data_IF_296122193543
#
_entry.id   IF_296122193543
#
_cell.length_a   1.000
_cell.length_b   1.000
_cell.length_c   1.000
_cell.angle_alpha   90.00
_cell.angle_beta   90.00
_cell.angle_gamma   90.00
#
_symmetry.space_group_name_H-M   'P 1'
#
loop_
_entity.id
_entity.type
_entity.pdbx_description
1 polymer ?
#
# COMPACT_ATOMS: atom_id res chain seq x y z
N UNK A 1 30.29 67.05 -35.49
CA UNK A 1 28.82 67.54 -34.61
C UNK A 1 28.37 66.33 -34.16
N UNK A 2 28.01 67.05 -32.61
CA UNK A 2 27.70 65.75 -31.92
C UNK A 2 26.11 66.09 -31.43
N UNK A 3 25.80 65.34 -31.52
CA UNK A 3 23.87 65.23 -31.24
C UNK A 3 23.97 65.06 -30.05
N UNK A 4 23.51 66.40 -28.85
CA UNK A 4 22.84 65.82 -28.00
C UNK A 4 21.92 65.37 -27.66
N UNK A 5 21.41 64.32 -27.09
CA UNK A 5 19.93 63.69 -27.20
C UNK A 5 19.57 64.46 -25.46
N UNK A 6 18.53 64.88 -25.77
CA UNK A 6 17.79 65.22 -24.62
C UNK A 6 17.53 64.51 -23.13
N UNK A 7 17.65 64.64 -22.05
CA UNK A 7 17.11 63.89 -21.12
C UNK A 7 15.78 63.36 -20.98
N UNK A 8 14.90 64.04 -21.45
CA UNK A 8 13.60 64.19 -21.36
C UNK A 8 13.23 62.75 -22.21
N UNK A 9 13.81 62.62 -23.48
CA UNK A 9 13.52 61.31 -25.16
C UNK A 9 14.70 59.96 -23.91
N UNK A 10 15.51 60.23 -23.08
CA UNK A 10 16.19 58.56 -22.51
C UNK A 10 15.42 58.31 -21.62
N UNK A 11 14.25 59.20 -20.97
CA UNK A 11 13.66 58.83 -19.42
C UNK A 11 12.26 58.26 -20.36
N UNK A 12 11.77 58.36 -21.42
CA UNK A 12 10.52 57.82 -22.26
C UNK A 12 10.65 56.53 -22.83
N UNK A 13 12.31 56.47 -23.39
CA UNK A 13 12.59 55.01 -23.72
C UNK A 13 12.91 54.06 -22.89
N UNK A 14 13.31 54.21 -21.66
CA UNK A 14 13.06 53.57 -20.24
C UNK A 14 11.73 52.92 -19.73
N UNK A 15 11.18 54.09 -20.07
CA UNK A 15 9.58 53.86 -19.53
C UNK A 15 8.80 52.63 -20.53
N UNK A 16 8.88 52.96 -21.80
CA UNK A 16 8.62 52.14 -22.62
C UNK A 16 8.90 50.86 -22.78
N UNK A 17 10.36 50.66 -22.31
CA UNK A 17 10.70 49.40 -22.46
C UNK A 17 10.22 48.45 -20.59
N UNK A 18 10.47 49.08 -19.66
CA UNK A 18 9.68 48.17 -18.40
C UNK A 18 8.44 48.35 -18.54
N UNK A 19 7.32 48.36 -19.30
CA UNK A 19 6.16 48.22 -19.66
C UNK A 19 6.03 47.00 -20.54
N UNK A 20 6.95 46.57 -21.35
CA UNK A 20 6.96 45.33 -22.45
C UNK A 20 7.40 44.52 -21.54
N UNK A 21 8.08 44.01 -20.82
CA UNK A 21 8.58 43.44 -19.91
C UNK A 21 7.74 42.70 -18.71
N UNK A 22 6.58 42.81 -18.55
CA UNK A 22 5.52 42.77 -17.72
C UNK A 22 4.47 42.04 -18.59
N UNK A 23 4.39 41.86 -19.67
CA UNK A 23 3.28 41.04 -20.46
C UNK A 23 3.50 39.82 -21.04
N UNK A 24 4.40 38.97 -20.36
CA UNK A 24 5.12 37.59 -21.18
C UNK A 24 4.78 36.58 -20.02
N UNK A 25 4.40 37.06 -18.81
CA UNK A 25 4.51 35.35 -17.75
C UNK A 25 2.72 34.85 -17.30
N UNK A 26 1.39 36.20 -18.05
CA UNK A 26 0.46 35.25 -17.95
C UNK A 26 -0.08 34.15 -18.77
N UNK A 27 0.89 34.00 -20.01
CA UNK A 27 -0.21 33.60 -21.30
C UNK A 27 0.39 32.00 -21.20
N UNK A 28 1.37 31.72 -20.14
CA UNK A 28 1.49 30.22 -20.07
C UNK A 28 0.66 29.43 -19.21
N UNK A 29 0.16 30.03 -18.51
CA UNK A 29 -0.91 29.82 -17.31
C UNK A 29 -1.97 29.62 -17.60
N UNK A 30 -2.23 30.36 -18.62
CA UNK A 30 -3.77 29.87 -19.09
C UNK A 30 -4.12 28.98 -20.39
N UNK A 31 -3.18 27.74 -20.56
CA UNK A 31 -3.00 26.58 -21.42
C UNK A 31 -3.09 25.92 -20.58
N UNK A 32 -3.97 24.69 -21.32
CA UNK A 32 -4.03 23.50 -20.62
C UNK A 32 -2.99 22.56 -19.64
N UNK A 33 -1.74 23.45 -20.83
CA UNK A 33 -0.16 22.50 -20.21
C UNK A 33 -0.06 23.72 -19.21
N UNK A 34 0.00 24.54 -19.28
CA UNK A 34 0.58 25.73 -18.16
C UNK A 34 -0.34 25.77 -16.57
N UNK A 35 -1.46 25.24 -16.73
CA UNK A 35 -2.36 24.79 -15.57
C UNK A 35 -2.09 23.36 -14.94
N UNK A 36 -1.38 22.46 -15.74
CA UNK A 36 -0.87 20.97 -15.57
C UNK A 36 0.33 21.67 -14.36
N UNK A 37 0.99 21.95 -15.14
CA UNK A 37 2.39 22.12 -15.23
C UNK A 37 2.52 23.15 -13.45
N UNK A 38 1.74 23.87 -13.56
CA UNK A 38 0.86 24.86 -12.55
C UNK A 38 0.64 23.59 -10.99
N UNK A 39 -0.36 22.94 -11.17
CA UNK A 39 -0.74 22.55 -10.16
C UNK A 39 0.35 21.02 -9.58
N UNK A 40 0.87 20.34 -10.87
CA UNK A 40 1.95 19.61 -10.46
C UNK A 40 3.05 20.51 -9.71
N UNK A 41 3.58 21.14 -10.11
CA UNK A 41 4.47 21.56 -9.23
C UNK A 41 4.13 22.30 -7.68
N UNK A 42 2.99 22.99 -7.99
CA UNK A 42 2.27 23.18 -6.35
C UNK A 42 2.23 22.44 -5.13
N UNK A 43 1.45 21.17 -5.83
CA UNK A 43 1.03 19.86 -5.21
C UNK A 43 2.83 19.21 -4.86
N UNK A 44 3.93 19.65 -5.36
CA UNK A 44 4.93 18.83 -5.71
C UNK A 44 5.95 19.54 -4.34
N UNK A 45 5.76 20.98 -4.26
CA UNK A 45 6.41 21.79 -3.36
C UNK A 45 6.72 21.25 -2.14
N UNK A 46 7.68 21.61 -1.41
CA UNK A 46 8.63 21.37 -0.41
C UNK A 46 7.15 22.10 1.12
N UNK A 47 6.41 23.07 0.54
CA UNK A 47 5.45 23.74 1.30
C UNK A 47 4.33 22.68 1.24
N UNK A 48 4.05 21.53 0.37
CA UNK A 48 3.11 20.61 0.81
C UNK A 48 3.51 19.23 1.66
N UNK A 49 4.61 19.44 2.10
CA UNK A 49 5.09 18.28 3.06
C UNK A 49 4.82 16.32 2.52
N UNK A 50 4.58 16.48 1.48
CA UNK A 50 4.48 15.40 1.15
C UNK A 50 3.12 14.50 1.26
N UNK A 51 2.20 16.10 1.49
CA UNK A 51 0.72 15.86 1.79
C UNK A 51 -0.28 14.64 2.65
N UNK A 52 0.73 14.07 3.26
CA UNK A 52 0.28 12.56 4.22
C UNK A 52 -1.09 13.25 5.17
N UNK A 53 -2.18 12.61 4.86
CA UNK A 53 -3.55 13.05 5.49
C UNK A 53 -3.59 12.89 6.97
N UNK A 54 -4.23 13.83 7.63
CA UNK A 54 -3.78 14.41 8.77
C UNK A 54 -2.89 15.31 9.32
N UNK A 55 -2.18 16.13 8.22
CA UNK A 55 -1.14 16.67 8.38
C UNK A 55 -1.12 18.24 7.65
N UNK A 56 -0.32 18.92 8.40
CA UNK A 56 -0.58 20.73 7.44
C UNK A 56 -0.46 20.86 5.87
N UNK A 57 0.60 19.67 5.46
CA UNK A 57 1.00 19.74 3.80
C UNK A 57 -1.08 18.79 3.34
N UNK A 58 -1.27 18.06 4.03
CA UNK A 58 -2.74 17.45 3.60
C UNK A 58 -3.75 18.44 3.63
N UNK A 59 -3.76 19.12 4.50
CA UNK A 59 -4.99 20.07 4.87
C UNK A 59 -4.28 21.46 3.19
N UNK A 60 -2.89 21.56 3.49
CA UNK A 60 -3.19 22.46 1.98
C UNK A 60 -3.37 21.80 0.63
N UNK A 61 -3.47 20.72 0.84
CA UNK A 61 -3.43 19.88 -0.37
C UNK A 61 -5.22 19.90 -0.82
N UNK A 62 -5.87 19.55 0.18
CA UNK A 62 -7.41 19.76 0.27
C UNK A 62 -7.64 21.46 -0.36
N UNK A 63 -6.98 22.10 -0.04
CA UNK A 63 -7.94 23.39 0.67
C UNK A 63 -7.06 24.13 -0.77
N UNK A 64 -6.36 23.72 -1.97
CA UNK A 64 -5.87 23.62 -3.05
C UNK A 64 -6.89 23.27 -3.93
N UNK A 65 -6.95 21.63 -3.97
CA UNK A 65 -7.60 20.73 -4.54
C UNK A 65 -9.36 21.38 -4.67
N UNK A 66 -9.66 22.02 -3.81
CA UNK A 66 -11.07 22.42 -3.59
C UNK A 66 -11.65 24.14 -4.39
N UNK A 67 -10.38 24.80 -4.03
CA UNK A 67 -10.08 25.70 -4.96
C UNK A 67 -10.22 25.67 -6.13
N UNK A 68 -9.05 25.16 -6.60
CA UNK A 68 -8.78 24.33 -7.90
C UNK A 68 -10.23 24.38 -9.08
N UNK A 69 -11.04 23.14 -8.14
CA UNK A 69 -12.62 22.70 -8.11
C UNK A 69 -13.74 24.46 -8.61
N UNK A 70 -13.50 24.82 -7.45
CA UNK A 70 -14.31 26.03 -7.59
C UNK A 70 -13.94 26.91 -8.78
N UNK A 71 -12.58 27.72 -8.88
CA UNK A 71 -12.25 28.02 -9.93
C UNK A 71 -12.83 27.71 -11.46
N UNK A 72 -12.82 26.12 -11.57
CA UNK A 72 -13.11 25.53 -12.75
C UNK A 72 -14.74 25.02 -12.92
N UNK A 73 -15.19 26.14 -12.12
CA UNK A 73 -17.02 25.88 -12.26
C UNK A 73 -16.98 24.73 -11.91
N UNK A 74 -17.00 23.78 -11.33
CA UNK A 74 -17.53 22.60 -10.82
C UNK A 74 -18.32 22.47 -9.24
N UNK A 75 -19.20 21.81 -9.71
CA UNK A 75 -19.81 21.70 -8.34
C UNK A 75 -20.07 20.56 -7.22
N UNK A 76 -19.78 21.12 -6.30
CA UNK A 76 -19.32 20.31 -5.28
C UNK A 76 -20.60 18.71 -4.72
N UNK A 77 -20.16 17.91 -4.18
CA UNK A 77 -21.24 16.89 -4.06
C UNK A 77 -21.51 17.02 -3.08
N UNK A 78 -23.10 17.28 -2.99
CA UNK A 78 -24.07 17.40 -2.06
C UNK A 78 -23.86 19.01 -1.22
N UNK A 79 -23.61 19.71 -1.84
CA UNK A 79 -23.34 21.06 -1.22
C UNK A 79 -21.97 21.42 -0.56
N UNK A 80 -20.36 20.19 -0.45
CA UNK A 80 -19.66 20.06 0.09
C UNK A 80 -18.23 19.62 -1.03
N UNK A 81 -17.27 19.98 -1.29
CA UNK A 81 -16.32 19.44 -2.00
C UNK A 81 -15.23 18.54 -1.26
N UNK A 82 -15.72 18.52 0.58
CA UNK A 82 -15.26 17.95 1.46
C UNK A 82 -15.96 16.52 1.44
N UNK A 83 -15.36 15.17 1.39
CA UNK A 83 -16.21 14.30 1.86
C UNK A 83 -15.03 12.97 3.11
N UNK A 84 -16.33 13.38 4.34
CA UNK A 84 -15.01 12.99 5.27
C UNK A 84 -15.04 11.54 5.03
N UNK A 85 -13.94 11.18 5.91
CA UNK A 85 -13.16 10.12 5.87
C UNK A 85 -12.63 9.82 6.96
N UNK A 86 -13.45 9.02 7.57
CA UNK A 86 -12.76 8.62 9.43
C UNK A 86 -11.42 7.63 9.45
N UNK A 87 -10.41 7.76 9.93
CA UNK A 87 -8.95 7.10 9.44
C UNK A 87 -8.68 6.79 10.92
N UNK A 88 -8.14 5.40 10.97
CA UNK A 88 -7.18 4.94 11.62
C UNK A 88 -5.77 4.83 11.55
N UNK A 89 -5.16 5.57 12.39
CA UNK A 89 -3.93 5.24 11.67
C UNK A 89 -2.91 4.60 13.04
N UNK A 90 -1.88 3.78 12.78
CA UNK A 90 -1.58 2.44 13.38
C UNK A 90 0.23 2.50 13.30
N UNK A 91 0.41 3.29 14.24
CA UNK A 91 2.31 2.86 14.04
C UNK A 91 2.64 1.82 14.96
N UNK A 92 3.53 0.90 14.63
CA UNK A 92 3.96 -0.03 15.48
C UNK A 92 5.06 0.37 16.33
N UNK A 93 5.23 0.03 17.02
CA UNK A 93 6.33 0.23 18.20
C UNK A 93 7.67 -0.60 18.19
N UNK A 94 9.11 -0.26 18.15
CA UNK A 94 10.04 -1.10 18.07
C UNK A 94 9.89 -2.10 18.90
N UNK A 95 9.25 -2.26 20.39
CA UNK A 95 9.09 -3.25 21.44
C UNK A 95 8.66 -4.68 20.63
N UNK A 96 7.66 -4.40 19.36
CA UNK A 96 6.84 -5.38 18.77
C UNK A 96 8.36 -6.61 18.14
N UNK A 97 7.60 -7.85 18.40
CA UNK A 97 8.57 -8.81 17.51
C UNK A 97 7.85 -9.90 16.80
N UNK A 98 8.56 -10.62 15.76
CA UNK A 98 7.96 -11.81 15.11
C UNK A 98 9.04 -13.14 15.32
N UNK A 99 8.58 -13.85 15.93
CA UNK A 99 9.47 -14.88 16.21
C UNK A 99 8.74 -16.40 15.46
N UNK A 100 9.46 -17.06 14.68
CA UNK A 100 9.04 -18.66 13.95
C UNK A 100 9.92 -19.52 15.11
N UNK A 101 9.76 -20.37 15.60
CA UNK A 101 9.61 -21.70 16.51
C UNK A 101 9.53 -22.98 16.03
N UNK A 102 10.80 -23.78 15.85
CA UNK A 102 10.85 -25.05 15.68
C UNK A 102 11.47 -26.04 16.35
N UNK A 103 10.49 -26.71 16.93
CA UNK A 103 10.74 -27.92 17.81
C UNK A 103 11.32 -26.89 19.40
N UNK A 104 11.27 -25.68 19.42
CA UNK A 104 12.06 -24.98 20.30
C UNK A 104 12.95 -24.45 20.26
N UNK A 105 13.47 -24.39 18.93
CA UNK A 105 14.47 -23.46 18.23
C UNK A 105 13.84 -22.16 17.40
N UNK A 106 14.15 -21.10 18.47
CA UNK A 106 13.50 -20.19 18.06
C UNK A 106 14.61 -18.97 17.36
N UNK A 107 13.89 -18.09 15.98
CA UNK A 107 14.34 -18.02 15.37
C UNK A 107 14.03 -15.72 15.12
N UNK A 108 13.92 -15.37 16.29
CA UNK A 108 14.01 -13.83 15.96
C UNK A 108 13.99 -13.30 14.45
N UNK A 109 12.81 -12.75 13.84
CA UNK A 109 12.69 -12.04 12.38
C UNK A 109 13.46 -10.78 12.59
N UNK A 110 14.36 -10.30 11.95
CA UNK A 110 14.85 -8.40 12.05
C UNK A 110 14.28 -8.21 11.29
N UNK A 111 13.20 -7.10 12.02
CA UNK A 111 12.01 -5.95 11.50
C UNK A 111 12.92 -5.47 10.24
N UNK A 112 11.94 -5.12 8.82
CA UNK A 112 12.82 -4.77 7.69
C UNK A 112 13.74 -5.60 6.42
N UNK A 113 14.58 -6.51 7.31
CA UNK A 113 15.65 -7.24 6.71
C UNK A 113 14.97 -8.22 6.50
N UNK A 114 14.57 -9.43 7.69
CA UNK A 114 13.57 -10.51 7.60
C UNK A 114 12.61 -10.55 6.96
N UNK A 115 11.98 -9.44 7.50
CA UNK A 115 10.31 -9.58 7.86
C UNK A 115 9.83 -8.23 7.98
N UNK A 116 8.84 -7.68 7.47
CA UNK A 116 7.84 -7.12 7.61
C UNK A 116 6.66 -7.08 8.21
N UNK A 117 5.78 -6.94 9.43
CA UNK A 117 5.14 -7.18 9.62
C UNK A 117 3.81 -5.85 10.40
N UNK A 118 2.33 -5.99 10.76
CA UNK A 118 2.22 -5.01 11.01
C UNK A 118 0.37 -5.83 11.38
N UNK A 119 -0.55 -4.98 11.99
CA UNK A 119 -1.74 -5.13 12.22
C UNK A 119 -2.84 -4.21 11.26
N UNK A 120 -4.09 -4.59 10.98
CA UNK A 120 -4.76 -3.41 10.68
C UNK A 120 -6.19 -3.34 12.11
N UNK A 121 -5.73 -4.27 12.97
CA UNK A 121 -6.71 -4.12 14.53
C UNK A 121 -6.33 -2.79 14.70
N UNK A 122 -7.29 -2.38 15.15
CA UNK A 122 -6.54 -0.97 15.73
C UNK A 122 -6.45 -0.85 17.40
N UNK A 123 -5.80 -1.43 17.70
CA UNK A 123 -5.84 -1.82 19.15
C UNK A 123 -4.21 -1.68 19.68
N UNK A 124 -3.84 -0.91 20.97
CA UNK A 124 -2.10 -0.82 21.16
C UNK A 124 -1.72 -2.28 21.72
N UNK A 125 -2.43 -3.07 21.72
CA UNK A 125 -1.71 -4.88 21.98
C UNK A 125 -2.36 -5.98 21.22
N UNK A 126 -1.57 -6.73 20.22
CA UNK A 126 -1.88 -7.45 20.12
C UNK A 126 -1.00 -8.79 20.58
N UNK A 127 -1.28 -10.21 20.45
CA UNK A 127 -0.54 -11.19 20.42
C UNK A 127 -1.34 -12.54 20.01
N UNK A 128 -0.16 -13.29 19.24
CA UNK A 128 0.05 -14.42 18.62
C UNK A 128 0.96 -15.65 19.22
N UNK A 129 0.46 -16.72 19.75
CA UNK A 129 1.17 -18.00 20.26
C UNK A 129 1.32 -19.29 20.16
N UNK A 130 2.24 -19.88 19.84
CA UNK A 130 2.42 -21.06 19.23
C UNK A 130 1.83 -21.22 18.18
N UNK A 131 1.17 -20.26 17.55
CA UNK A 131 0.46 -20.49 16.27
C UNK A 131 0.65 -21.09 15.25
N UNK A 132 0.54 -22.23 14.94
CA UNK A 132 0.76 -23.41 13.68
C UNK A 132 0.95 -22.68 12.31
N UNK A 133 2.36 -22.87 11.52
CA UNK A 133 2.18 -22.72 10.13
C UNK A 133 1.65 -23.47 9.35
N UNK A 134 1.14 -23.06 8.17
CA UNK A 134 0.35 -23.85 7.24
C UNK A 134 1.25 -23.07 6.07
N UNK A 135 1.24 -23.97 5.23
CA UNK A 135 1.72 -23.61 3.74
C UNK A 135 0.44 -23.67 2.96
N UNK A 136 -0.08 -22.87 2.29
CA UNK A 136 -1.53 -22.78 1.76
C UNK A 136 -0.79 -22.05 0.46
N UNK A 137 -0.22 -22.50 -0.33
CA UNK A 137 0.09 -22.54 -1.72
C UNK A 137 -0.24 -20.27 -2.09
N UNK A 138 -0.98 -20.44 -3.03
CA UNK A 138 -1.27 -18.94 -3.46
C UNK A 138 -2.26 -18.18 -2.64
N UNK A 139 -3.02 -19.34 -1.46
CA UNK A 139 -3.46 -18.74 -0.78
C UNK A 139 -5.20 -18.34 -1.41
N UNK A 140 -5.87 -19.11 -2.54
CA UNK A 140 -6.95 -18.61 -3.23
C UNK A 140 -7.89 -19.45 -3.31
N UNK A 141 -9.31 -18.78 -3.78
CA UNK A 141 -10.63 -19.12 -3.46
C UNK A 141 -11.25 -18.86 -4.88
N UNK A 142 -10.98 -19.09 -5.68
CA UNK A 142 -11.54 -18.91 -7.06
C UNK A 142 -12.55 -19.67 -7.61
N UNK A 143 -13.58 -19.83 -7.37
CA UNK A 143 -14.78 -21.05 -7.74
C UNK A 143 -14.35 -21.15 -9.42
N UNK A 144 -14.60 -19.97 -9.97
CA UNK A 144 -14.66 -19.92 -11.48
C UNK A 144 -13.60 -20.09 -12.42
N UNK A 145 -12.40 -20.63 -12.02
CA UNK A 145 -11.23 -21.38 -12.40
C UNK A 145 -11.39 -22.91 -11.07
N UNK A 146 -12.26 -22.82 -10.34
CA UNK A 146 -12.32 -24.58 -9.91
C UNK A 146 -11.18 -24.82 -8.90
N UNK A 147 -10.63 -23.46 -8.11
CA UNK A 147 -9.56 -23.42 -7.73
C UNK A 147 -9.94 -22.91 -5.95
N UNK A 148 -9.57 -23.63 -5.26
CA UNK A 148 -9.51 -23.60 -3.76
C UNK A 148 -8.20 -23.89 -2.85
N UNK A 149 -7.68 -23.35 -2.76
CA UNK A 149 -6.19 -23.41 -2.01
C UNK A 149 -6.42 -23.93 -0.30
N UNK A 150 -7.36 -23.73 0.32
CA UNK A 150 -8.22 -23.80 1.65
C UNK A 150 -8.51 -24.71 1.59
N UNK A 151 -9.22 -25.40 0.52
CA UNK A 151 -9.62 -27.30 0.51
C UNK A 151 -9.51 -28.10 1.27
N UNK A 152 -10.32 -28.44 2.52
CA UNK A 152 -9.71 -29.94 3.73
C UNK A 152 -8.91 -29.43 4.58
N UNK A 153 -9.08 -27.94 4.89
CA UNK A 153 -7.96 -27.66 5.95
C UNK A 153 -8.57 -26.27 7.14
N UNK A 154 -8.42 -26.51 8.20
CA UNK A 154 -9.38 -26.02 9.26
C UNK A 154 -7.68 -24.75 9.70
N UNK A 155 -7.77 -23.33 9.24
CA UNK A 155 -6.84 -22.88 9.41
C UNK A 155 -6.88 -21.74 10.59
N UNK A 156 -7.86 -21.24 11.29
CA UNK A 156 -8.60 -21.11 12.00
C UNK A 156 -7.81 -20.62 13.69
N UNK A 157 -6.95 -19.39 13.96
CA UNK A 157 -6.23 -19.55 14.95
C UNK A 157 -4.60 -19.69 14.35
N UNK A 158 -4.48 -20.36 13.66
CA UNK A 158 -3.26 -20.34 12.75
C UNK A 158 -2.62 -19.29 12.05
N UNK A 159 -1.08 -19.56 11.51
CA UNK A 159 -0.58 -18.79 10.42
C UNK A 159 -0.56 -19.37 9.20
N UNK A 160 -0.71 -18.50 8.31
CA UNK A 160 -0.93 -19.02 6.97
C UNK A 160 0.36 -18.49 6.44
N UNK A 161 1.29 -18.96 6.00
CA UNK A 161 2.54 -18.99 4.49
C UNK A 161 2.05 -18.66 3.40
N UNK A 162 1.90 -17.70 2.34
CA UNK A 162 1.24 -17.57 1.34
C UNK A 162 2.38 -17.62 -0.09
N UNK A 163 2.15 -17.49 -1.16
CA UNK A 163 3.11 -17.17 -2.01
C UNK A 163 2.59 -15.90 -2.34
N UNK A 164 3.17 -15.23 -3.45
CA UNK A 164 2.67 -14.04 -4.05
C UNK A 164 2.24 -13.95 -5.47
N UNK A 165 1.41 -13.16 -6.22
CA UNK A 165 0.96 -13.48 -7.47
C UNK A 165 0.15 -15.02 -7.74
N UNK A 166 -0.11 -15.02 -8.67
CA UNK A 166 -1.03 -16.31 -8.88
C UNK A 166 -0.79 -17.41 -9.68
N UNK A 167 -1.56 -18.61 -9.91
CA UNK A 167 -0.64 -20.10 -10.47
C UNK A 167 -0.64 -19.57 -12.21
N UNK A 168 -1.12 -18.63 -12.52
CA UNK A 168 -1.29 -17.66 -14.40
C UNK A 168 -0.23 -17.46 -14.28
N UNK A 169 0.48 -16.49 -13.16
CA UNK A 169 1.96 -15.88 -13.58
C UNK A 169 2.75 -17.07 -13.34
N UNK A 170 2.69 -17.67 -12.94
CA UNK A 170 3.98 -18.53 -12.53
C UNK A 170 3.84 -19.78 -13.97
N UNK A 171 3.10 -20.17 -14.47
CA UNK A 171 2.88 -21.24 -15.47
C UNK A 171 2.76 -19.79 -16.90
N UNK A 172 2.39 -18.88 -16.82
CA UNK A 172 2.44 -18.02 -18.07
C UNK A 172 0.80 -18.45 -19.17
N UNK A 173 0.06 -19.57 -18.54
CA UNK A 173 -1.32 -20.00 -19.13
C UNK A 173 -2.23 -19.11 -19.07
N UNK A 174 -2.90 -18.28 -20.35
CA UNK A 174 -3.75 -17.58 -20.79
C UNK A 174 -4.55 -17.94 -20.18
N UNK A 175 -5.60 -19.26 -19.70
CA UNK A 175 -6.69 -19.50 -19.07
C UNK A 175 -6.66 -19.72 -18.05
N UNK A 176 -5.52 -19.86 -16.85
CA UNK A 176 -5.23 -20.09 -15.87
C UNK A 176 -5.15 -18.67 -15.32
N UNK A 177 -5.90 -17.99 -14.48
CA UNK A 177 -5.47 -16.46 -13.72
C UNK A 177 -5.17 -15.35 -14.72
N UNK A 178 -5.49 -15.40 -15.90
CA UNK A 178 -4.92 -14.34 -17.05
C UNK A 178 -3.80 -14.75 -17.57
N UNK A 179 -2.92 -15.78 -17.37
CA UNK A 179 -1.25 -16.08 -17.41
C UNK A 179 -0.64 -14.88 -16.87
N UNK A 180 0.20 -13.85 -17.87
CA UNK A 180 1.05 -13.13 -17.23
C UNK A 180 0.69 -11.89 -16.43
N UNK A 181 -0.52 -11.71 -16.56
CA UNK A 181 -1.35 -10.51 -16.21
C UNK A 181 -2.04 -10.71 -14.52
N UNK A 182 -1.44 -10.24 -13.62
CA UNK A 182 -1.92 -10.65 -12.48
C UNK A 182 -3.75 -10.09 -12.47
N UNK A 183 -3.91 -11.07 -11.88
CA UNK A 183 -5.19 -11.22 -11.75
C UNK A 183 -6.17 -10.32 -10.37
N UNK A 184 -6.83 -9.85 -9.79
CA UNK A 184 -6.86 -9.63 -7.98
C UNK A 184 -7.01 -10.59 -6.76
N UNK A 185 -6.70 -11.97 -7.46
CA UNK A 185 -6.10 -12.74 -7.14
C UNK A 185 -4.61 -12.62 -6.33
N UNK A 186 -3.86 -12.60 -7.00
CA UNK A 186 -2.49 -12.06 -7.02
C UNK A 186 -2.42 -11.18 -6.36
N UNK A 187 -3.06 -10.10 -5.73
CA UNK A 187 -2.66 -9.63 -5.09
C UNK A 187 -2.54 -9.57 -4.07
N UNK A 188 -1.48 -9.16 -2.46
CA UNK A 188 -1.06 -9.04 -1.83
C UNK A 188 -2.96 -8.77 -0.77
N UNK A 189 -3.12 -7.77 -1.14
CA UNK A 189 -4.00 -7.58 -0.46
C UNK A 189 -5.48 -8.30 -0.07
N UNK A 190 -5.52 -9.48 -1.31
CA UNK A 190 -6.40 -10.71 -1.22
C UNK A 190 -5.90 -11.51 -0.20
N UNK A 191 -4.88 -11.62 -0.51
CA UNK A 191 -3.87 -12.95 0.19
C UNK A 191 -4.28 -12.77 2.20
N UNK A 192 -4.33 -11.40 2.45
CA UNK A 192 -4.58 -11.04 3.91
C UNK A 192 -5.99 -11.02 4.14
N UNK A 193 -6.84 -10.66 3.29
CA UNK A 193 -8.63 -10.66 3.02
C UNK A 193 -8.92 -12.32 2.90
N UNK A 194 -8.53 -13.05 2.15
CA UNK A 194 -9.00 -14.49 1.91
C UNK A 194 -8.51 -15.30 3.12
N UNK A 195 -7.14 -15.17 3.87
CA UNK A 195 -6.94 -15.33 5.50
C UNK A 195 -7.61 -15.52 6.08
N UNK A 196 -7.70 -14.25 6.63
CA UNK A 196 -9.00 -13.18 7.56
C UNK A 196 -10.46 -14.33 6.95
N UNK A 197 -10.92 -14.38 6.03
CA UNK A 197 -12.06 -14.99 5.81
C UNK A 197 -12.23 -16.32 6.23
N UNK A 198 -10.99 -16.99 5.72
CA UNK A 198 -10.65 -18.37 6.67
C UNK A 198 -10.45 -18.83 8.15
N UNK A 199 -10.25 -17.35 8.67
CA UNK A 199 -10.13 -17.06 10.03
C UNK A 199 -8.89 -17.27 10.85
N UNK A 200 -7.87 -17.19 10.08
CA UNK A 200 -6.80 -17.40 10.61
C UNK A 200 -6.09 -16.28 11.10
N UNK A 201 -5.37 -16.64 11.93
CA UNK A 201 -4.59 -15.65 13.20
C UNK A 201 -3.50 -15.04 12.29
N UNK A 202 -3.16 -15.26 11.54
CA UNK A 202 -2.04 -14.68 10.89
C UNK A 202 -1.81 -14.67 9.27
N UNK A 203 -1.30 -13.88 8.64
CA UNK A 203 -0.81 -14.71 7.33
C UNK A 203 0.38 -13.63 6.72
N UNK A 204 1.53 -14.35 6.23
CA UNK A 204 2.49 -14.13 6.05
C UNK A 204 3.01 -14.02 4.23
N UNK A 205 2.80 -13.20 3.60
CA UNK A 205 3.13 -13.33 2.29
C UNK A 205 4.63 -13.82 1.72
N UNK A 206 5.18 -14.14 1.16
CA UNK A 206 6.44 -14.45 0.22
C UNK A 206 6.86 -13.67 -0.57
N UNK A 207 7.85 -12.88 -0.62
CA UNK A 207 8.14 -12.04 -1.08
C UNK A 207 9.37 -12.45 -2.41
N UNK A 208 8.93 -12.99 -3.13
CA UNK A 208 9.91 -12.69 -4.49
C UNK A 208 10.10 -11.81 -5.43
N UNK A 209 10.77 -11.27 -5.49
CA UNK A 209 11.13 -10.55 -6.75
C UNK A 209 10.66 -10.04 -7.48
N UNK A 210 10.36 -11.26 -8.54
CA UNK A 210 9.98 -11.43 -10.21
C UNK A 210 8.45 -11.67 -10.02
N UNK A 211 7.87 -12.38 -8.89
CA UNK A 211 6.60 -12.87 -8.82
C UNK A 211 5.86 -11.10 -7.96
N UNK A 212 6.14 -10.54 -6.98
CA UNK A 212 6.25 -9.12 -6.81
C UNK A 212 5.87 -8.13 -7.58
N UNK A 213 6.89 -8.27 -8.26
CA UNK A 213 7.44 -6.91 -10.06
C UNK A 213 7.98 -6.00 -8.89
N UNK A 214 8.60 -6.26 -8.09
CA UNK A 214 9.52 -4.76 -7.13
C UNK A 214 9.96 -5.79 -6.14
N UNK A 215 11.91 -4.82 -6.12
CA UNK A 215 12.54 -5.23 -4.86
C UNK A 215 11.80 -5.14 -3.77
N UNK A 216 12.69 -6.57 -2.24
CA UNK A 216 12.56 -5.87 -1.35
C UNK A 216 12.37 -4.37 -0.61
N UNK A 217 13.14 -4.14 -0.82
CA UNK A 217 13.31 -2.56 -0.12
C UNK A 217 11.93 -1.57 -0.49
N UNK A 218 11.07 -1.82 -1.93
CA UNK A 218 9.89 -1.51 -1.44
C UNK A 218 8.60 -1.58 -0.57
N UNK A 219 8.59 -3.34 0.14
CA UNK A 219 8.23 -4.06 1.01
C UNK A 219 8.70 -2.89 2.33
N UNK A 220 10.23 -3.19 2.55
CA UNK A 220 10.63 -2.77 3.90
C UNK A 220 9.86 -1.05 3.93
N UNK A 221 10.54 -0.02 2.98
CA UNK A 221 10.44 1.31 3.12
C UNK A 221 8.65 1.41 3.47
N UNK A 222 7.73 0.53 2.41
CA UNK A 222 6.19 0.70 2.80
C UNK A 222 5.90 0.43 4.25
N UNK A 223 5.97 -0.02 4.94
CA UNK A 223 5.73 -0.27 6.11
C UNK A 223 6.42 0.44 7.19
N UNK A 224 7.14 0.73 7.17
CA UNK A 224 7.73 1.73 8.29
C UNK A 224 6.82 2.89 8.15
N UNK A 225 6.96 3.45 9.98
CA UNK A 225 6.03 4.57 10.58
C UNK A 225 4.74 4.06 10.32
N UNK A 226 3.53 5.31 10.51
CA UNK A 226 2.50 5.12 10.56
C UNK A 226 1.82 4.36 9.17
N UNK A 227 1.16 3.38 9.61
CA UNK A 227 0.14 2.93 8.77
C UNK A 227 -1.27 3.84 8.89
N UNK A 228 -2.00 4.13 7.79
CA UNK A 228 -3.14 4.06 7.62
C UNK A 228 -4.39 3.22 7.26
N UNK A 229 -5.63 3.10 7.29
CA UNK A 229 -6.47 2.42 7.28
C UNK A 229 -8.04 3.69 7.52
N UNK A 230 -8.99 2.78 6.94
CA UNK A 230 -10.52 3.22 7.58
C UNK A 230 -10.91 2.78 8.65
N UNK A 231 -11.56 4.15 9.69
CA UNK A 231 -11.99 3.16 10.86
C UNK A 231 -13.01 2.95 10.88
N UNK A 232 -13.22 1.68 11.83
CA UNK A 232 -14.00 0.52 11.84
C UNK A 232 -14.58 0.65 13.18
N UNK A 233 -16.08 0.47 13.37
CA UNK A 233 -17.14 0.08 14.62
C UNK A 233 -16.54 -1.15 15.50
N UNK A 234 -15.93 -2.39 14.61
CA UNK A 234 -15.40 -3.31 15.02
C UNK A 234 -14.13 -3.52 15.06
N UNK A 235 -12.89 -2.26 15.32
CA UNK A 235 -11.63 -1.90 15.23
C UNK A 235 -11.27 -2.91 14.64
N UNK A 236 -11.47 -3.36 13.29
CA UNK A 236 -10.53 -4.08 12.56
C UNK A 236 -10.52 -5.58 12.96
N UNK A 237 -11.58 -6.54 13.61
CA UNK A 237 -11.66 -7.46 13.93
C UNK A 237 -11.78 -8.18 13.25
N UNK A 238 -12.19 -8.07 12.29
CA UNK A 238 -12.59 -8.89 10.60
C UNK A 238 -11.27 -9.33 9.96
N UNK A 239 -10.30 -8.69 10.55
CA UNK A 239 -8.79 -9.14 10.10
C UNK A 239 -7.80 -10.21 10.81
N UNK A 240 -6.94 -10.63 10.31
CA UNK A 240 -6.16 -11.04 10.94
C UNK A 240 -5.46 -10.37 12.22
N UNK A 241 -4.77 -11.19 13.06
CA UNK A 241 -4.53 -9.85 14.08
C UNK A 241 -2.86 -9.67 13.61
N UNK A 242 -2.00 -10.54 12.65
CA UNK A 242 -1.06 -10.19 11.96
C UNK A 242 -1.14 -10.06 10.26
N UNK A 243 -0.83 -8.91 9.77
CA UNK A 243 -0.17 -9.25 8.50
C UNK A 243 1.26 -8.89 8.29
N UNK A 244 2.09 -9.73 7.35
CA UNK A 244 2.95 -9.36 6.80
C UNK A 244 4.03 -10.27 5.60
N UNK A 245 4.96 -9.62 5.76
CA UNK A 245 5.48 -10.32 4.46
C UNK A 245 7.66 -11.08 5.01
N UNK A 246 7.33 -11.93 4.46
CA UNK A 246 8.85 -12.84 4.54
C UNK A 246 9.62 -12.92 3.16
N UNK A 247 10.98 -12.39 3.02
CA UNK A 247 12.03 -12.56 2.18
C UNK A 247 11.87 -14.19 2.09
N UNK A 248 11.59 -14.48 0.88
CA UNK A 248 11.85 -15.91 -0.34
C UNK A 248 13.32 -16.43 0.71
N UNK A 249 14.54 -16.01 0.78
CA UNK A 249 15.59 -16.38 1.25
C UNK A 249 15.35 -16.31 2.50
N UNK A 250 15.37 -15.77 2.97
CA UNK A 250 14.65 -15.70 4.51
C UNK A 250 13.73 -16.90 5.25
N UNK A 251 12.62 -17.22 4.62
CA UNK A 251 11.73 -18.68 5.09
C UNK A 251 12.80 -19.70 4.23
N UNK A 252 13.38 -19.50 3.45
CA UNK A 252 14.06 -20.43 2.87
C UNK A 252 14.98 -21.51 3.67
N UNK A 253 15.42 -19.84 4.51
CA UNK A 253 16.87 -20.57 5.56
C UNK A 253 15.61 -21.35 6.88
N UNK A 254 14.69 -20.79 7.17
CA UNK A 254 13.71 -21.47 8.25
C UNK A 254 13.36 -22.92 7.65
N UNK A 255 13.17 -23.20 6.66
CA UNK A 255 12.77 -24.55 6.43
C UNK A 255 13.34 -25.12 6.26
N UNK A 256 14.81 -24.94 5.73
CA UNK A 256 15.84 -26.33 5.61
C UNK A 256 16.27 -27.09 7.33
N UNK A 257 15.77 -26.15 8.20
CA UNK A 257 15.70 -27.04 9.62
C UNK A 257 14.50 -27.53 9.42
N UNK A 258 13.34 -27.26 9.02
CA UNK A 258 12.04 -28.38 9.11
C UNK A 258 11.91 -29.33 7.95
N UNK A 259 13.34 -29.43 7.27
CA UNK A 259 12.92 -30.76 6.61
C UNK A 259 12.14 -30.04 4.90
N UNK A 260 11.48 -29.05 4.95
CA UNK A 260 10.80 -29.05 3.71
C UNK A 260 11.55 -28.15 2.93
N UNK A 261 11.60 -27.94 1.64
CA UNK A 261 12.56 -27.54 0.55
C UNK A 261 11.26 -26.13 -0.02
N UNK A 262 11.99 -25.09 -0.41
CA UNK A 262 11.04 -23.94 -0.69
C UNK A 262 10.51 -23.70 -2.14
N UNK A 263 11.47 -24.71 -3.32
CA UNK A 263 11.54 -24.82 -4.32
C UNK A 263 10.06 -25.90 -4.83
N UNK A 264 10.42 -27.02 -3.77
CA UNK A 264 8.99 -28.06 -3.69
C UNK A 264 7.94 -27.95 -3.48
N UNK A 265 7.84 -27.02 -2.61
CA UNK A 265 6.74 -26.17 -2.23
C UNK A 265 6.18 -25.12 -3.38
N UNK A 266 6.76 -24.77 -4.42
CA UNK A 266 6.31 -23.85 -5.07
C UNK A 266 5.95 -24.24 -6.09
N UNK A 267 6.43 -25.93 -6.57
CA UNK A 267 6.45 -26.60 -7.44
C UNK A 267 4.91 -27.50 -7.48
N UNK A 268 4.54 -27.78 -5.97
CA UNK A 268 3.18 -28.78 -5.81
C UNK A 268 2.09 -27.41 -5.58
N UNK A 269 2.04 -26.52 -5.43
CA UNK A 269 1.30 -25.17 -5.40
C UNK A 269 0.63 -24.94 -6.85
N UNK A 270 1.30 -25.34 -7.66
CA UNK A 270 0.73 -25.66 -9.25
C UNK A 270 -0.61 -26.20 -9.42
N UNK A 271 -0.01 -27.15 -8.58
CA UNK A 271 -0.94 -28.52 -9.46
C UNK A 271 -2.13 -28.14 -8.64
N UNK A 272 -3.12 -29.10 -9.38
CA UNK A 272 -4.95 -28.60 -9.19
C UNK A 272 -5.43 -29.60 -8.13
N UNK A 273 -4.42 -30.46 -7.69
CA UNK A 273 -4.53 -31.33 -6.62
C UNK A 273 -3.94 -30.81 -5.59
N UNK A 274 -3.19 -29.55 -5.52
CA UNK A 274 -2.45 -28.82 -4.04
C UNK A 274 -4.19 -29.34 -2.63
N UNK A 275 -3.22 -29.18 -1.89
CA UNK A 275 -4.48 -29.30 -0.56
C UNK A 275 -3.14 -28.63 0.35
N UNK A 276 -3.66 -27.58 0.88
CA UNK A 276 -2.91 -27.14 2.19
C UNK A 276 -2.12 -27.98 2.98
N UNK A 277 -1.43 -27.57 3.86
CA UNK A 277 -0.90 -28.79 4.49
C UNK A 277 0.16 -27.74 5.80
N UNK A 278 -0.05 -28.42 7.07
CA UNK A 278 0.94 -28.08 8.22
C UNK A 278 2.51 -28.15 7.86
N UNK A 279 3.33 -26.94 8.19
CA UNK A 279 4.82 -27.26 8.07
C UNK A 279 4.51 -27.83 9.28
N UNK A 280 4.75 -29.22 9.84
CA UNK A 280 5.18 -29.73 10.84
C UNK A 280 6.36 -29.30 11.98
N UNK A 281 5.46 -28.79 13.03
CA UNK A 281 7.10 -28.34 13.97
C UNK A 281 7.17 -27.31 14.53
N UNK A 282 6.40 -26.27 12.65
CA UNK A 282 6.95 -24.55 12.72
C UNK A 282 5.46 -23.88 13.24
N UNK A 283 6.08 -22.53 14.61
CA UNK A 283 4.98 -22.53 14.88
C UNK A 283 5.31 -20.61 14.90
N UNK A 284 4.44 -19.78 14.71
CA UNK A 284 4.89 -18.43 15.31
C UNK A 284 4.05 -17.68 16.35
N UNK A 285 5.35 -17.00 16.55
CA UNK A 285 5.03 -16.74 18.15
C UNK A 285 5.49 -14.71 17.54
N UNK A 286 4.30 -13.66 18.19
CA UNK A 286 4.72 -12.51 17.88
C UNK A 286 3.72 -11.48 19.48
N UNK A 287 4.45 -10.86 19.47
CA UNK A 287 3.79 -9.35 20.11
C UNK A 287 3.70 -8.15 19.78
N UNK A 288 2.65 -7.23 19.19
CA UNK A 288 2.60 -6.62 18.54
C UNK A 288 2.10 -5.09 19.34
N UNK A 289 2.97 -4.21 19.60
CA UNK A 289 2.80 -3.26 20.28
C UNK A 289 2.72 -1.81 19.63
N UNK A 290 1.35 -1.18 19.40
CA UNK A 290 0.80 0.08 18.54
C UNK A 290 0.89 1.55 19.41
N UNK A 291 1.39 2.32 18.80
CA UNK A 291 0.18 3.73 19.24
C UNK A 291 -0.78 3.81 18.11
N UNK A 292 -1.89 4.03 18.32
CA UNK A 292 -3.48 4.28 17.52
C UNK A 292 -3.48 5.48 17.38
N UNK A 293 -4.07 6.02 16.75
CA UNK A 293 -4.27 7.23 16.70
C UNK A 293 -5.62 7.81 15.91
N UNK A 294 -6.77 8.34 15.92
CA UNK A 294 -8.08 8.46 14.88
C UNK A 294 -8.00 10.13 14.47
N UNK A 295 -7.61 9.88 13.44
CA UNK A 295 -7.72 11.47 12.30
C UNK A 295 -9.32 11.62 10.86
N UNK A 296 -9.44 12.75 11.13
CA UNK A 296 -10.71 13.10 9.95
C UNK A 296 -9.87 13.29 8.49
N UNK A 297 -9.56 12.34 8.19
CA UNK A 297 -8.99 12.71 6.22
C UNK A 297 -11.05 12.98 5.60
N UNK A 298 -9.79 13.63 4.52
CA UNK A 298 -11.43 13.72 3.56
C UNK A 298 -10.88 13.49 2.15
N UNK A 299 -12.11 12.90 0.84
CA UNK A 299 -11.78 12.80 -0.26
C UNK A 299 -12.36 14.33 -0.97
N UNK A 300 -12.08 14.83 -1.90
CA UNK A 300 -12.59 16.11 -2.66
C UNK A 300 -12.54 15.41 -3.91
N UNK A 301 -13.67 15.90 -3.98
CA UNK A 301 -15.02 15.60 -4.87
C UNK A 301 -15.69 16.62 -5.54
N UNK A 302 -15.89 16.67 -6.67
CA UNK A 302 -16.75 17.52 -7.57
C UNK A 302 -17.24 16.97 -9.17
N UNK A 303 -18.18 17.70 -9.32
CA UNK A 303 -18.91 17.46 -10.59
C UNK A 303 -19.36 17.88 -11.69
N UNK A 304 -19.62 18.13 -12.81
CA UNK A 304 -19.54 18.41 -13.69
C UNK A 304 -21.08 18.14 -14.45
N UNK A 305 -22.40 18.85 -14.55
CA UNK A 305 -23.50 18.24 -15.04
C UNK A 305 -22.77 18.08 -16.74
N UNK A 306 -23.58 17.56 -17.01
CA UNK A 306 -23.46 17.12 -18.99
C UNK A 306 -24.26 17.86 -19.42
N UNK A 307 -24.06 17.65 -20.92
CA UNK A 307 -25.02 18.76 -21.62
C UNK A 307 -26.00 17.39 -21.87
N UNK A 308 -27.59 17.18 -21.71
CA UNK A 308 -28.57 16.42 -21.99
C UNK A 308 -29.16 17.12 -23.24
#
# INVERSE_FOLDING_TARGET
MTMKISKTHFLAFLLGISILITSCSDSLSDTTDGRLRHWISTLSSDEFQGRAPGTEGGKLTKNFISKTFKDLDLEPVKGSYFLEVPTSEITLKDSSYLTLSFRGDDRKMIAGKDAVFWTKQAREYRKIRDSEVVFVGYGIVAPEYNWNDYEGIDVRGKTVVILVNDPGFATGKLRLFNGKSMTYYGRWTYKFEEAARQGAAAAIVIHEEESAGYPWSVVENSWQGPQLDLQRDDLGNDRVILEGWIRDSTLNDVLNFTGFNYDALKEIALEKTFSAFSLRGLTLNSEIHNKVRYLQSHNIAAFKKGNS
#
